data_IF_476857323831
#
_entry.id   IF_476857323831
#
_cell.length_a   1.000
_cell.length_b   1.000
_cell.length_c   1.000
_cell.angle_alpha   90.00
_cell.angle_beta   90.00
_cell.angle_gamma   90.00
#
_symmetry.space_group_name_H-M   'P 1'
#
loop_
_entity.id
_entity.type
_entity.pdbx_description
1 polymer ?
#
# COMPACT_ATOMS: atom_id res chain seq x y z
N UNK A 1 -19.38 -1.40 -1.27
CA UNK A 1 -20.60 -1.19 -1.39
C UNK A 1 -21.11 -2.64 -2.33
N UNK A 2 -20.47 -2.77 -2.99
CA UNK A 2 -21.40 -3.96 -4.21
C UNK A 2 -21.50 -5.32 -3.17
N UNK A 3 -19.94 -5.38 -2.67
CA UNK A 3 -20.22 -6.93 -1.24
C UNK A 3 -21.48 -7.19 -0.97
N UNK A 4 -22.14 -5.59 0.22
CA UNK A 4 -22.98 -5.44 0.98
C UNK A 4 -24.34 -5.94 0.09
N UNK A 5 -24.45 -5.31 -1.04
CA UNK A 5 -25.69 -5.80 -2.03
C UNK A 5 -25.34 -6.62 -2.22
N UNK A 6 -24.61 -7.69 -2.55
CA UNK A 6 -24.72 -8.47 -2.76
C UNK A 6 -24.90 -9.63 -2.05
N UNK A 7 -24.63 -9.88 -0.64
CA UNK A 7 -24.86 -10.16 0.72
C UNK A 7 -26.47 -9.91 1.06
N UNK A 8 -26.62 -8.71 0.82
CA UNK A 8 -27.94 -8.91 1.10
C UNK A 8 -28.81 -9.07 0.70
N UNK A 9 -29.15 -9.62 -1.01
CA UNK A 9 -29.81 -9.69 -2.23
C UNK A 9 -29.83 -11.58 -2.02
N UNK A 10 -28.74 -11.90 -1.59
CA UNK A 10 -28.49 -13.48 -1.41
C UNK A 10 -28.99 -13.64 -0.12
N UNK A 11 -29.12 -13.08 0.76
CA UNK A 11 -30.04 -13.42 2.28
C UNK A 11 -31.59 -13.32 2.29
N UNK A 12 -31.66 -12.09 1.41
CA UNK A 12 -33.05 -12.02 1.03
C UNK A 12 -33.77 -13.17 -0.07
N UNK A 13 -32.99 -13.75 -0.75
CA UNK A 13 -33.29 -14.52 -1.70
C UNK A 13 -33.34 -16.10 -1.70
N UNK A 14 -32.23 -15.96 -0.08
CA UNK A 14 -32.52 -17.39 0.69
C UNK A 14 -34.08 -17.67 1.53
N UNK A 15 -34.19 -16.72 2.54
CA UNK A 15 -35.40 -16.26 2.91
C UNK A 15 -36.74 -16.77 1.93
N UNK A 16 -36.75 -16.14 0.69
CA UNK A 16 -38.10 -16.36 0.14
C UNK A 16 -37.62 -17.65 -0.65
N UNK A 17 -36.87 -18.19 -1.30
CA UNK A 17 -36.51 -19.15 -2.24
C UNK A 17 -36.64 -20.61 -1.25
N UNK A 18 -35.99 -20.79 -0.20
CA UNK A 18 -35.70 -21.80 1.02
C UNK A 18 -37.08 -22.17 1.23
N UNK A 19 -37.98 -21.74 1.58
CA UNK A 19 -39.48 -21.74 1.82
C UNK A 19 -40.41 -22.48 0.78
N UNK A 20 -40.40 -21.24 -0.34
CA UNK A 20 -40.51 -21.66 -1.27
C UNK A 20 -40.31 -23.39 -2.31
N UNK A 21 -39.10 -23.59 -2.36
CA UNK A 21 -38.91 -24.63 -2.30
C UNK A 21 -39.35 -25.77 -1.62
N UNK A 22 -39.13 -25.58 -0.01
CA UNK A 22 -39.49 -26.82 0.78
C UNK A 22 -41.43 -26.91 0.65
N UNK A 23 -42.01 -25.52 0.07
CA UNK A 23 -44.00 -26.33 -0.28
C UNK A 23 -44.09 -26.85 -1.85
N UNK A 24 -42.75 -26.29 -2.39
CA UNK A 24 -43.38 -26.78 -3.61
C UNK A 24 -42.92 -28.92 -3.90
N UNK A 25 -42.08 -28.88 -2.72
CA UNK A 25 -41.43 -30.04 -2.32
C UNK A 25 -42.51 -30.73 -2.06
N UNK A 26 -43.20 -30.58 -0.83
CA UNK A 26 -43.74 -30.84 0.04
C UNK A 26 -44.99 -31.13 -0.19
N UNK A 27 -45.62 -30.68 -1.95
CA UNK A 27 -47.43 -30.67 -2.18
C UNK A 27 -47.28 -32.54 -2.63
N UNK A 28 -45.98 -33.04 -2.43
CA UNK A 28 -46.65 -35.09 -2.73
C UNK A 28 -47.36 -35.47 -0.94
N UNK A 29 -48.58 -35.25 -1.02
CA UNK A 29 -49.72 -35.80 -0.16
C UNK A 29 -49.21 -37.15 -0.23
N UNK A 30 -48.73 -37.91 1.48
CA UNK A 30 -48.67 -38.55 2.12
C UNK A 30 -46.83 -39.63 1.88
N UNK A 31 -46.28 -38.48 2.49
CA UNK A 31 -44.87 -38.64 3.03
C UNK A 31 -45.55 -38.91 4.87
N UNK A 32 -46.17 -39.64 5.31
CA UNK A 32 -45.85 -39.86 6.75
C UNK A 32 -44.43 -39.68 7.22
N UNK A 33 -43.65 -38.76 7.77
CA UNK A 33 -42.74 -38.79 8.01
C UNK A 33 -42.44 -39.92 9.17
N UNK A 34 -41.80 -40.65 8.20
CA UNK A 34 -40.90 -42.05 8.45
C UNK A 34 -40.06 -41.47 9.32
N UNK A 35 -40.11 -41.47 10.67
CA UNK A 35 -38.74 -41.33 11.75
C UNK A 35 -37.77 -42.19 10.92
N UNK A 36 -36.98 -40.96 9.82
CA UNK A 36 -35.32 -41.76 9.54
C UNK A 36 -34.78 -41.99 10.88
N UNK A 37 -34.75 -42.36 11.42
CA UNK A 37 -33.73 -43.70 12.50
C UNK A 37 -31.97 -43.47 11.21
N UNK A 38 -32.00 -42.22 10.25
CA UNK A 38 -30.71 -42.83 9.89
C UNK A 38 -29.82 -42.38 10.56
N UNK A 39 -29.10 -43.51 11.52
CA UNK A 39 -27.82 -43.50 12.48
C UNK A 39 -26.66 -42.88 11.65
N UNK A 40 -26.58 -41.46 11.21
CA UNK A 40 -25.35 -41.26 10.80
C UNK A 40 -23.97 -41.31 12.02
N UNK A 41 -23.17 -42.61 11.64
CA UNK A 41 -22.23 -42.97 12.71
C UNK A 41 -21.49 -41.49 13.27
N UNK A 42 -21.11 -40.32 11.84
CA UNK A 42 -20.81 -39.19 12.26
C UNK A 42 -21.27 -38.34 13.48
N UNK A 43 -22.67 -38.05 13.01
CA UNK A 43 -23.45 -37.08 14.10
C UNK A 43 -23.55 -38.16 15.17
N UNK A 44 -23.69 -39.22 15.26
CA UNK A 44 -24.24 -39.91 16.85
C UNK A 44 -22.34 -39.65 17.44
N UNK A 45 -21.54 -39.87 16.84
CA UNK A 45 -20.30 -39.97 17.85
C UNK A 45 -19.62 -38.58 17.71
N UNK A 46 -20.25 -37.18 17.10
CA UNK A 46 -19.88 -35.75 17.22
C UNK A 46 -20.85 -35.38 19.05
N UNK A 47 -22.26 -35.96 18.91
CA UNK A 47 -22.98 -35.58 19.72
C UNK A 47 -22.50 -36.57 21.20
N UNK A 48 -22.39 -37.55 21.38
CA UNK A 48 -21.46 -38.37 22.28
C UNK A 48 -20.26 -38.03 22.43
N UNK A 49 -19.50 -37.38 21.97
CA UNK A 49 -18.26 -36.66 21.96
C UNK A 49 -18.34 -35.15 22.85
N UNK A 50 -19.62 -34.45 22.26
CA UNK A 50 -19.63 -33.16 22.26
C UNK A 50 -20.49 -33.20 24.49
N UNK A 51 -21.14 -34.72 24.26
CA UNK A 51 -22.30 -34.52 25.60
C UNK A 51 -20.91 -35.34 27.10
N UNK A 52 -20.04 -36.11 26.40
CA UNK A 52 -19.21 -36.69 27.21
C UNK A 52 -18.14 -35.76 27.73
N UNK A 53 -17.45 -34.77 26.75
CA UNK A 53 -16.24 -34.43 26.51
C UNK A 53 -15.82 -33.16 26.67
N UNK A 54 -17.30 -32.25 27.81
CA UNK A 54 -17.42 -30.96 27.74
C UNK A 54 -15.97 -30.25 28.03
N UNK A 55 -15.58 -30.72 29.10
CA UNK A 55 -13.81 -29.99 29.43
C UNK A 55 -12.94 -30.18 28.48
N UNK A 56 -12.79 -30.97 27.98
CA UNK A 56 -11.76 -31.25 26.44
C UNK A 56 -11.82 -30.29 25.64
N UNK A 57 -13.52 -29.85 24.94
CA UNK A 57 -13.92 -28.68 24.37
C UNK A 57 -13.48 -27.18 24.74
N UNK A 58 -13.79 -26.91 26.19
CA UNK A 58 -13.57 -26.41 26.39
C UNK A 58 -11.95 -25.56 26.06
N UNK A 59 -11.04 -27.12 26.92
CA UNK A 59 -9.52 -26.56 26.39
C UNK A 59 -8.89 -26.39 25.01
N UNK A 60 -9.62 -27.11 24.85
CA UNK A 60 -9.49 -26.98 22.80
C UNK A 60 -9.67 -25.88 22.43
N UNK A 61 -11.01 -25.19 22.43
CA UNK A 61 -10.96 -23.46 22.47
C UNK A 61 -10.43 -22.56 23.05
N UNK A 62 -10.07 -22.53 23.78
CA UNK A 62 -8.95 -21.91 24.61
C UNK A 62 -7.80 -21.95 23.75
N UNK A 63 -7.31 -22.99 23.86
CA UNK A 63 -5.40 -23.27 22.67
C UNK A 63 -5.64 -23.02 21.29
N UNK A 64 -6.82 -23.09 20.93
CA UNK A 64 -7.70 -22.47 19.63
C UNK A 64 -7.58 -20.71 19.45
N UNK A 65 -7.78 -20.18 20.64
CA UNK A 65 -8.18 -18.48 20.74
C UNK A 65 -7.15 -18.11 21.14
N UNK A 66 -5.50 -19.08 21.92
CA UNK A 66 -4.41 -18.90 22.24
C UNK A 66 -3.56 -18.40 20.76
N UNK A 67 -3.92 -19.73 19.99
CA UNK A 67 -2.97 -19.61 18.61
C UNK A 67 -3.64 -18.74 17.89
N UNK A 68 -4.87 -18.33 17.72
CA UNK A 68 -5.58 -17.61 16.63
C UNK A 68 -5.03 -15.70 17.53
N UNK A 69 -4.99 -15.44 18.69
CA UNK A 69 -4.70 -14.25 19.08
C UNK A 69 -3.00 -13.98 19.02
N UNK A 70 -2.17 -15.29 18.72
CA UNK A 70 -0.68 -15.05 18.49
C UNK A 70 -0.35 -14.67 16.96
N UNK A 71 -1.27 -15.24 16.21
CA UNK A 71 -1.17 -15.02 15.04
C UNK A 71 -1.80 -13.96 14.36
N UNK A 72 -2.75 -13.46 14.80
CA UNK A 72 -3.22 -11.97 14.57
C UNK A 72 -2.53 -11.02 14.82
N UNK A 73 -1.16 -11.37 15.94
CA UNK A 73 -0.37 -10.43 16.28
C UNK A 73 0.50 -10.52 15.28
N UNK A 74 0.48 -11.62 14.47
CA UNK A 74 1.85 -11.33 13.89
C UNK A 74 1.37 -10.99 12.23
N UNK A 75 0.51 -11.06 12.44
CA UNK A 75 -0.32 -10.63 10.81
C UNK A 75 -0.07 -9.04 10.09
N UNK A 76 0.70 -9.46 9.05
CA UNK A 76 1.63 -8.04 8.59
C UNK A 76 0.85 -7.91 6.88
N UNK A 77 0.00 -6.98 6.50
CA UNK A 77 0.01 -6.47 5.70
C UNK A 77 0.63 -5.94 4.38
N UNK A 78 1.76 -6.68 4.20
CA UNK A 78 2.74 -6.68 3.54
C UNK A 78 2.21 -7.76 2.56
N UNK A 79 3.05 -7.02 0.71
CA UNK A 79 2.87 -7.81 -0.34
C UNK A 79 3.83 -7.58 -1.19
N UNK A 80 4.57 -8.15 -1.54
CA UNK A 80 5.81 -7.79 -2.76
C UNK A 80 5.18 -8.35 -4.37
N UNK A 81 5.26 -7.18 -5.14
CA UNK A 81 4.41 -7.09 -6.51
C UNK A 81 5.14 -8.63 -7.28
N UNK A 82 6.00 -9.00 -6.92
CA UNK A 82 6.90 -9.87 -7.57
C UNK A 82 6.52 -11.46 -6.99
N UNK A 83 6.10 -10.74 -5.92
CA UNK A 83 5.06 -12.22 -5.28
C UNK A 83 3.94 -12.73 -6.11
N UNK A 84 3.26 -12.10 -6.46
CA UNK A 84 2.36 -12.34 -7.49
C UNK A 84 2.12 -13.33 -8.36
N UNK A 85 3.77 -13.51 -8.72
CA UNK A 85 4.00 -14.51 -9.71
C UNK A 85 4.80 -15.63 -9.31
N UNK A 86 3.89 -16.66 -9.72
CA UNK A 86 4.60 -17.92 -9.14
C UNK A 86 6.45 -18.27 -9.59
N UNK A 87 6.86 -18.42 -8.32
CA UNK A 87 8.85 -18.51 -8.49
C UNK A 87 9.26 -19.74 -9.58
N UNK A 88 8.78 -20.26 -10.60
CA UNK A 88 8.72 -20.96 -11.51
C UNK A 88 8.83 -20.16 -13.11
N UNK A 89 8.20 -19.19 -12.85
CA UNK A 89 8.27 -18.53 -14.15
C UNK A 89 8.89 -17.80 -14.38
N UNK A 90 8.63 -17.04 -15.90
CA UNK A 90 9.88 -16.40 -16.96
C UNK A 90 10.05 -14.95 -16.06
N UNK A 91 8.51 -14.43 -16.06
CA UNK A 91 8.48 -13.51 -15.19
C UNK A 91 8.80 -12.87 -13.78
N UNK A 92 8.68 -14.29 -13.10
CA UNK A 92 9.14 -14.09 -11.46
C UNK A 92 10.49 -13.52 -11.66
N UNK A 93 11.32 -14.43 -12.26
CA UNK A 93 13.14 -14.70 -12.50
C UNK A 93 13.35 -13.78 -12.94
N UNK A 94 12.76 -12.59 -13.78
CA UNK A 94 13.18 -11.84 -15.19
C UNK A 94 12.89 -10.60 -13.99
N UNK A 95 11.93 -10.59 -13.06
CA UNK A 95 11.48 -9.36 -12.49
C UNK A 95 12.51 -9.47 -10.97
N UNK A 96 12.92 -10.76 -10.37
CA UNK A 96 14.04 -11.10 -9.72
C UNK A 96 15.37 -10.50 -9.75
N UNK A 97 15.47 -10.62 -11.18
CA UNK A 97 17.15 -10.63 -11.60
C UNK A 97 17.30 -8.71 -11.75
N UNK A 98 15.88 -8.06 -12.43
CA UNK A 98 16.24 -6.60 -12.20
C UNK A 98 16.42 -5.87 -11.01
N UNK A 99 15.16 -7.07 -9.80
CA UNK A 99 15.01 -6.66 -8.62
C UNK A 99 16.89 -6.32 -7.91
N UNK A 100 17.18 -7.07 -7.86
CA UNK A 100 18.41 -7.63 -7.14
C UNK A 100 19.59 -7.01 -8.22
N UNK A 101 19.94 -6.50 -9.33
CA UNK A 101 20.96 -6.77 -9.97
C UNK A 101 20.61 -4.81 -10.47
N UNK A 102 19.68 -4.61 -10.75
CA UNK A 102 19.45 -3.26 -11.40
C UNK A 102 18.76 -2.32 -10.49
N UNK A 103 18.93 -2.66 -9.44
CA UNK A 103 18.28 -1.30 -8.33
C UNK A 103 17.57 -1.36 -7.94
N UNK A 104 16.26 -2.24 -7.84
CA UNK A 104 14.97 -2.52 -7.65
C UNK A 104 13.69 -1.96 -8.81
N UNK A 105 12.47 -2.94 -8.38
CA UNK A 105 11.64 -2.97 -9.49
C UNK A 105 10.25 -1.91 -8.93
N UNK A 106 10.40 -1.69 -7.95
CA UNK A 106 8.74 -0.66 -7.92
C UNK A 106 9.35 0.90 -7.42
N UNK A 107 8.90 1.71 -8.51
CA UNK A 107 9.36 3.47 -8.37
C UNK A 107 8.51 3.91 -7.55
N UNK A 108 9.03 4.93 -7.19
CA UNK A 108 9.25 5.72 -5.92
C UNK A 108 9.50 7.56 -6.25
N UNK A 109 8.59 8.22 -6.29
CA UNK A 109 8.84 9.69 -6.71
C UNK A 109 8.18 9.98 -5.82
N UNK A 110 9.68 11.12 -5.11
CA UNK A 110 9.54 12.61 -4.44
C UNK A 110 9.58 13.72 -5.12
N UNK A 111 8.91 14.34 -5.07
CA UNK A 111 8.42 15.55 -5.65
C UNK A 111 8.43 16.47 -4.65
N UNK A 112 9.65 17.48 -4.66
CA UNK A 112 10.09 18.70 -4.08
C UNK A 112 9.29 20.05 -4.70
N UNK A 113 8.15 20.67 -4.11
CA UNK A 113 7.66 22.00 -4.59
C UNK A 113 8.65 23.03 -4.37
N UNK A 114 9.32 24.16 -4.64
CA UNK A 114 9.94 24.95 -3.85
C UNK A 114 9.30 26.56 -3.79
N UNK A 115 9.36 26.69 -2.70
CA UNK A 115 8.62 27.84 -2.62
C UNK A 115 9.42 29.31 -2.30
N UNK A 116 8.60 29.82 -4.10
CA UNK A 116 9.14 31.38 -4.23
C UNK A 116 9.10 32.45 -3.62
N UNK A 117 8.47 32.57 -2.76
CA UNK A 117 8.51 34.05 -1.49
C UNK A 117 9.51 34.00 -0.90
N UNK A 118 10.46 32.87 -0.31
CA UNK A 118 11.99 33.04 0.13
C UNK A 118 13.42 32.82 -0.42
N UNK A 119 12.95 32.63 -1.76
CA UNK A 119 14.49 33.22 -2.39
C UNK A 119 14.40 34.05 -3.14
N UNK A 120 13.61 35.06 -3.30
CA UNK A 120 13.89 36.04 -3.51
C UNK A 120 14.68 37.04 -3.18
N UNK A 121 16.43 36.44 -3.41
CA UNK A 121 17.28 37.32 -3.13
C UNK A 121 16.99 38.50 -4.70
N UNK A 122 17.08 39.59 -3.86
CA UNK A 122 17.65 40.36 -5.01
C UNK A 122 19.12 40.58 -5.69
N UNK A 123 19.32 39.81 -6.98
CA UNK A 123 20.53 40.04 -7.46
C UNK A 123 20.18 40.31 -8.49
N UNK A 124 19.44 42.05 -8.34
CA UNK A 124 19.75 42.99 -9.58
C UNK A 124 20.55 43.33 -10.85
N UNK A 125 21.70 42.53 -9.91
CA UNK A 125 23.52 42.62 -10.94
C UNK A 125 23.56 41.88 -11.96
N UNK A 126 22.71 40.79 -11.97
CA UNK A 126 22.97 39.63 -12.83
C UNK A 126 21.92 39.64 -14.20
N UNK A 127 21.01 40.47 -13.99
CA UNK A 127 19.96 40.59 -15.01
C UNK A 127 20.75 41.62 -16.45
N UNK A 128 21.48 42.51 -16.39
CA UNK A 128 21.83 43.08 -17.21
C UNK A 128 22.97 42.36 -18.39
N UNK A 129 23.64 41.11 -17.58
CA UNK A 129 24.67 40.72 -18.05
C UNK A 129 24.61 39.47 -19.00
N UNK A 130 22.87 39.34 -18.73
CA UNK A 130 22.39 38.13 -19.97
C UNK A 130 21.70 38.63 -21.65
N UNK A 131 21.35 39.93 -21.54
CA UNK A 131 20.86 40.61 -22.60
C UNK A 131 19.39 40.14 -22.53
N UNK A 132 18.81 41.49 -22.82
CA UNK A 132 17.52 41.20 -22.79
C UNK A 132 17.01 40.09 -23.78
N UNK A 133 16.14 39.05 -22.88
CA UNK A 133 15.29 37.60 -23.89
C UNK A 133 14.65 37.84 -23.07
N UNK A 134 13.12 37.86 -23.87
CA UNK A 134 12.23 37.87 -23.09
C UNK A 134 11.49 36.66 -22.47
N UNK A 135 12.35 35.94 -22.16
CA UNK A 135 12.14 34.90 -21.36
C UNK A 135 13.06 34.85 -20.22
N UNK A 136 12.74 35.32 -19.41
CA UNK A 136 12.83 36.00 -18.11
C UNK A 136 13.20 34.39 -16.58
N UNK A 137 12.18 33.48 -16.93
CA UNK A 137 11.73 32.70 -16.31
C UNK A 137 12.74 31.84 -15.75
N UNK A 138 12.86 30.75 -17.01
CA UNK A 138 14.09 29.52 -16.89
C UNK A 138 15.13 29.45 -16.76
N UNK A 139 15.39 31.03 -16.94
CA UNK A 139 17.20 31.00 -15.99
C UNK A 139 17.56 31.17 -14.78
N UNK A 140 16.59 31.97 -14.14
CA UNK A 140 16.31 32.16 -12.70
C UNK A 140 15.98 30.96 -11.64
N UNK A 141 15.50 29.99 -12.43
CA UNK A 141 15.16 28.42 -11.78
C UNK A 141 16.08 28.11 -11.18
N UNK A 142 17.28 27.66 -12.11
CA UNK A 142 18.49 27.37 -11.69
C UNK A 142 19.64 28.07 -10.28
N UNK A 143 19.08 28.00 -9.47
CA UNK A 143 19.49 28.45 -8.38
C UNK A 143 20.70 27.69 -7.35
N UNK A 144 21.89 27.28 -6.60
CA UNK A 144 22.44 27.07 -6.28
C UNK A 144 22.02 26.02 -5.00
N UNK A 145 20.86 26.87 -4.40
CA UNK A 145 20.07 26.36 -3.12
C UNK A 145 19.35 25.15 -3.91
N UNK A 146 18.70 25.44 -4.84
CA UNK A 146 17.43 24.63 -4.91
C UNK A 146 17.87 23.20 -5.33
N UNK A 147 19.46 23.57 -5.86
CA UNK A 147 20.13 22.11 -7.06
C UNK A 147 20.64 21.55 -5.45
N UNK A 148 21.65 22.51 -4.75
CA UNK A 148 21.81 21.55 -3.58
C UNK A 148 20.39 20.78 -2.54
N UNK A 149 19.63 21.11 -2.89
CA UNK A 149 18.45 20.74 -1.94
C UNK A 149 17.76 19.23 -2.06
N UNK A 150 18.05 19.13 -4.24
CA UNK A 150 18.18 18.31 -4.57
C UNK A 150 18.87 17.39 -4.45
N UNK A 151 20.42 17.38 -4.53
CA UNK A 151 21.46 16.96 -4.24
C UNK A 151 21.21 16.45 -2.44
N UNK A 152 21.15 16.85 -1.87
CA UNK A 152 20.38 16.61 -0.41
C UNK A 152 19.13 15.57 -0.27
N UNK A 153 18.23 15.57 -0.92
CA UNK A 153 17.31 14.24 -0.91
C UNK A 153 17.96 13.21 -1.72
N UNK A 154 18.80 13.78 -2.84
CA UNK A 154 19.29 12.39 -3.52
C UNK A 154 20.38 11.76 -2.87
N UNK A 155 21.16 12.22 -1.93
CA UNK A 155 22.21 11.14 -1.00
C UNK A 155 21.39 10.94 0.10
N UNK A 156 20.13 11.59 0.52
CA UNK A 156 19.77 11.01 2.07
C UNK A 156 18.97 9.48 1.70
N UNK A 157 18.16 9.81 0.14
CA UNK A 157 17.55 8.02 -0.18
C UNK A 157 18.56 7.42 -0.61
N UNK A 158 19.61 7.67 -0.97
CA UNK A 158 20.70 6.89 -1.95
C UNK A 158 21.33 6.26 -0.70
N UNK A 159 21.76 6.97 0.43
CA UNK A 159 22.08 5.86 1.62
C UNK A 159 21.09 5.02 2.10
N UNK A 160 19.85 4.63 1.93
CA UNK A 160 18.92 3.78 2.18
C UNK A 160 18.79 2.65 1.62
N UNK A 161 19.14 1.64 2.89
CA UNK A 161 19.49 0.16 2.13
C UNK A 161 17.95 -0.23 1.77
N UNK A 162 16.73 0.05 1.62
CA UNK A 162 15.89 -0.42 0.78
C UNK A 162 16.02 0.26 -0.11
N UNK A 163 16.63 1.32 -0.32
CA UNK A 163 16.45 2.01 -2.25
C UNK A 163 17.86 1.58 -3.07
N UNK A 164 17.65 1.17 -3.95
CA UNK A 164 18.39 0.33 -5.03
C UNK A 164 18.96 1.49 -5.99
N UNK A 165 18.24 2.06 -6.71
CA UNK A 165 18.67 3.37 -7.34
C UNK A 165 18.17 4.85 -7.37
N UNK A 166 18.60 6.05 -7.06
CA UNK A 166 18.20 6.96 -7.52
C UNK A 166 18.58 7.59 -8.55
N UNK A 167 17.18 8.30 -9.13
CA UNK A 167 17.89 9.06 -10.37
C UNK A 167 16.97 10.32 -10.41
N UNK A 168 17.60 11.55 -10.19
CA UNK A 168 17.25 12.83 -10.33
C UNK A 168 18.25 14.05 -11.06
N UNK A 169 18.04 15.00 -11.19
CA UNK A 169 18.50 15.95 -11.61
C UNK A 169 20.09 15.78 -10.90
N UNK A 170 20.06 15.93 -9.81
CA UNK A 170 21.57 15.89 -9.23
C UNK A 170 22.49 15.11 -10.11
N UNK A 171 21.98 13.83 -10.70
CA UNK A 171 22.90 13.17 -11.26
C UNK A 171 23.45 13.39 -12.68
N UNK A 172 22.48 14.69 -13.17
CA UNK A 172 22.92 15.21 -14.41
C UNK A 172 24.13 16.21 -13.75
N UNK A 173 23.77 17.05 -12.70
CA UNK A 173 25.10 17.87 -12.53
C UNK A 173 26.09 17.48 -11.82
N UNK A 174 26.21 16.33 -11.19
CA UNK A 174 27.37 15.49 -11.07
C UNK A 174 27.95 15.09 -12.04
N UNK A 175 27.51 14.57 -13.55
CA UNK A 175 28.27 14.41 -14.54
C UNK A 175 28.85 15.16 -15.56
N UNK A 176 28.07 16.86 -15.48
CA UNK A 176 28.29 17.97 -15.61
C UNK A 176 29.65 18.64 -14.57
N UNK A 177 29.63 17.98 -13.46
CA UNK A 177 30.70 18.67 -12.55
C UNK A 177 31.93 17.73 -12.83
N UNK A 178 31.81 16.73 -12.82
CA UNK A 178 32.84 16.00 -13.15
C UNK A 178 33.59 15.97 -14.56
N UNK A 179 32.63 16.70 -15.51
CA UNK A 179 33.30 17.37 -16.60
C UNK A 179 33.72 18.63 -16.48
N UNK A 180 33.84 19.69 -15.55
CA UNK A 180 34.01 20.85 -15.32
C UNK A 180 35.78 20.50 -13.84
N UNK A 181 36.26 19.31 -14.09
CA UNK A 181 37.30 19.23 -13.44
C UNK A 181 36.81 18.68 -11.82
N UNK A 182 35.86 18.14 -11.78
CA UNK A 182 35.11 18.16 -10.03
C UNK A 182 35.10 19.65 -9.51
N UNK A 183 34.62 21.03 -10.61
CA UNK A 183 34.45 21.91 -9.46
C UNK A 183 32.93 22.05 -9.24
N UNK A 184 31.95 22.49 -8.45
CA UNK A 184 30.92 22.51 -7.62
C UNK A 184 30.28 23.74 -9.61
N UNK A 185 29.22 23.84 -9.69
CA UNK A 185 28.55 24.73 -11.16
C UNK A 185 28.19 25.99 -10.05
N UNK A 186 28.25 26.92 -10.33
CA UNK A 186 27.50 28.30 -10.00
C UNK A 186 25.77 28.11 -10.85
N UNK A 187 24.97 29.28 -9.93
CA UNK A 187 24.03 29.52 -10.87
C UNK A 187 24.05 30.14 -12.42
N UNK A 188 25.42 30.77 -12.41
CA UNK A 188 25.16 31.48 -13.81
C UNK A 188 25.61 30.09 -14.84
N UNK A 189 26.41 29.18 -13.92
CA UNK A 189 26.51 28.39 -15.03
C UNK A 189 25.99 26.99 -15.60
N UNK A 190 25.40 26.98 -14.58
CA UNK A 190 23.81 25.98 -14.47
C UNK A 190 23.09 26.69 -15.23
N UNK A 191 22.80 27.60 -15.54
CA UNK A 191 21.91 28.69 -16.26
C UNK A 191 22.00 28.74 -17.96
N UNK A 192 23.49 28.71 -18.06
CA UNK A 192 24.37 28.89 -19.39
C UNK A 192 24.47 27.54 -20.39
N UNK A 193 25.09 26.31 -19.10
CA UNK A 193 24.26 25.04 -19.54
C UNK A 193 22.92 24.21 -19.72
N UNK A 194 22.45 24.56 -19.31
CA UNK A 194 20.89 24.90 -19.57
C UNK A 194 20.42 25.39 -20.95
N UNK A 195 20.68 26.72 -21.29
CA UNK A 195 20.77 27.48 -22.54
C UNK A 195 20.82 26.49 -23.45
N UNK A 196 22.12 26.34 -23.18
CA UNK A 196 23.45 25.72 -24.33
C UNK A 196 22.89 24.57 -24.40
N UNK A 197 22.39 23.85 -23.63
CA UNK A 197 22.20 22.29 -24.33
C UNK A 197 21.21 21.85 -24.90
N UNK A 198 21.49 20.73 -25.98
CA UNK A 198 20.99 20.59 -27.24
C UNK A 198 19.46 19.60 -26.43
N UNK A 199 18.39 20.13 -27.55
CA UNK A 199 16.76 19.83 -27.35
C UNK A 199 16.57 18.16 -27.00
N UNK A 200 17.43 17.20 -27.44
CA UNK A 200 17.39 15.99 -27.23
C UNK A 200 18.49 15.47 -25.94
N UNK A 201 19.25 15.97 -25.21
CA UNK A 201 19.84 16.30 -24.22
C UNK A 201 18.69 16.60 -23.20
N UNK A 202 18.19 17.53 -23.19
CA UNK A 202 17.31 18.22 -22.26
C UNK A 202 16.21 17.49 -21.94
N UNK A 203 15.70 16.90 -22.83
CA UNK A 203 14.28 15.56 -22.66
C UNK A 203 14.88 14.41 -21.91
N UNK A 204 16.27 14.23 -22.01
CA UNK A 204 16.66 13.07 -21.01
C UNK A 204 17.17 13.66 -19.92
N UNK A 205 18.08 14.32 -20.00
CA UNK A 205 18.99 14.49 -18.56
C UNK A 205 17.94 15.53 -17.96
N UNK A 206 16.88 16.51 -18.23
CA UNK A 206 16.61 17.57 -17.40
C UNK A 206 14.86 17.62 -17.18
N UNK A 207 14.12 17.60 -18.28
CA UNK A 207 12.63 17.34 -18.52
C UNK A 207 12.54 16.17 -17.82
N UNK A 208 12.56 14.59 -17.54
CA UNK A 208 12.29 14.13 -16.63
C UNK A 208 12.15 14.34 -15.22
N UNK A 209 13.38 15.03 -15.02
CA UNK A 209 13.83 15.42 -13.32
C UNK A 209 12.64 16.44 -13.12
N UNK A 210 12.58 18.00 -13.67
CA UNK A 210 12.70 18.97 -13.42
C UNK A 210 10.62 19.55 -14.10
N UNK A 211 9.74 20.15 -13.75
CA UNK A 211 9.07 21.30 -13.98
C UNK A 211 9.65 22.24 -13.57
N UNK A 212 9.79 23.28 -14.91
CA UNK A 212 10.38 24.94 -14.47
C UNK A 212 9.23 25.81 -14.02
N UNK A 213 8.17 25.40 -15.14
CA UNK A 213 6.99 26.07 -14.90
C UNK A 213 6.33 26.08 -13.60
N UNK A 214 6.33 24.42 -12.92
CA UNK A 214 5.37 24.16 -11.47
C UNK A 214 6.28 24.44 -10.75
N UNK A 215 7.45 25.07 -10.72
CA UNK A 215 8.51 25.52 -9.73
C UNK A 215 8.70 24.27 -8.62
N UNK A 216 8.97 22.78 -9.71
CA UNK A 216 8.97 21.45 -8.91
C UNK A 216 10.25 20.86 -9.45
N UNK A 217 10.95 19.55 -8.92
CA UNK A 217 11.87 18.67 -8.71
C UNK A 217 11.46 16.89 -8.44
N UNK A 218 11.86 16.39 -9.59
CA UNK A 218 11.26 14.90 -8.98
C UNK A 218 12.66 14.32 -9.18
N UNK A 219 12.71 13.47 -7.98
CA UNK A 219 13.25 12.89 -7.30
C UNK A 219 12.92 11.08 -7.70
N UNK A 220 13.48 10.80 -8.50
CA UNK A 220 12.50 9.31 -8.58
C UNK A 220 13.71 8.20 -8.20
N UNK A 221 12.98 7.28 -7.21
CA UNK A 221 13.94 6.13 -6.74
C UNK A 221 13.17 4.76 -7.03
N UNK A 222 14.16 3.59 -7.23
CA UNK A 222 13.43 2.17 -7.09
C UNK A 222 13.98 1.21 -6.09
N UNK A 223 12.97 0.72 -5.77
CA UNK A 223 12.58 -0.49 -4.07
C UNK A 223 12.84 -1.59 -3.98
N UNK A 224 14.05 -1.94 -3.95
CA UNK A 224 14.16 -3.70 -3.76
C UNK A 224 13.01 -4.26 -3.06
N UNK A 225 11.90 -4.29 -4.00
CA UNK A 225 10.78 -5.28 -3.71
C UNK A 225 10.90 -6.76 -2.96
N UNK A 226 11.73 -6.88 -3.56
CA UNK A 226 12.33 -8.84 -3.26
C UNK A 226 12.59 -8.76 -1.54
N UNK A 227 12.60 -8.00 -1.51
CA UNK A 227 13.49 -7.67 -0.11
C UNK A 227 12.24 -8.15 1.45
N UNK A 228 12.83 -9.31 2.08
CA UNK A 228 11.76 -9.88 2.99
C UNK A 228 12.04 -8.81 4.40
N UNK A 229 12.86 -8.07 4.89
CA UNK A 229 12.56 -7.34 5.58
C UNK A 229 11.96 -5.77 5.23
N UNK A 230 11.56 -5.79 3.80
CA UNK A 230 11.01 -4.31 3.33
C UNK A 230 9.72 -4.42 4.26
N UNK A 231 9.33 -3.11 4.98
CA UNK A 231 7.70 -3.11 5.34
C UNK A 231 7.47 -1.40 4.14
N UNK A 232 7.11 -1.75 3.19
CA UNK A 232 6.68 -0.30 2.78
C UNK A 232 5.89 0.46 3.20
N UNK A 233 4.70 0.45 4.04
CA UNK A 233 4.24 1.61 4.92
C UNK A 233 5.05 2.08 5.21
N UNK A 234 5.60 1.40 6.05
CA UNK A 234 6.60 1.72 7.00
C UNK A 234 8.18 2.82 6.54
N UNK A 235 8.50 2.58 5.53
CA UNK A 235 9.26 3.06 4.73
C UNK A 235 8.70 4.38 4.09
N UNK A 236 7.67 4.51 3.13
CA UNK A 236 6.99 5.60 3.06
C UNK A 236 6.94 6.69 4.17
N UNK A 237 6.04 6.03 5.13
CA UNK A 237 6.44 7.12 6.31
C UNK A 237 7.57 7.39 7.11
N UNK A 238 8.42 6.68 6.75
CA UNK A 238 9.46 7.03 7.37
C UNK A 238 10.79 8.70 6.43
N UNK A 239 10.61 7.80 5.06
CA UNK A 239 10.69 9.06 4.35
C UNK A 239 10.24 10.14 4.11
N UNK A 240 8.63 9.93 4.29
CA UNK A 240 7.89 11.53 4.58
C UNK A 240 8.05 12.07 5.71
N UNK A 241 8.29 11.81 6.78
CA UNK A 241 8.34 12.18 8.39
C UNK A 241 9.72 12.85 8.21
N UNK A 242 10.85 11.87 7.65
CA UNK A 242 12.01 12.56 7.44
C UNK A 242 12.31 13.80 6.37
N UNK A 243 11.73 13.84 5.61
CA UNK A 243 12.01 14.57 4.84
C UNK A 243 11.22 16.17 4.84
N UNK A 244 9.55 15.91 5.58
CA UNK A 244 9.14 16.97 5.87
C UNK A 244 9.35 17.65 7.10
N UNK A 245 10.31 16.88 8.28
CA UNK A 245 10.29 17.58 9.73
C UNK A 245 11.81 17.99 9.64
N UNK A 246 13.01 18.07 8.07
CA UNK A 246 14.47 18.84 8.16
C UNK A 246 14.28 19.90 8.00
N UNK A 247 14.84 20.25 8.85
CA UNK A 247 15.27 21.94 9.07
C UNK A 247 15.55 22.47 7.77
N UNK A 248 16.30 21.76 6.74
CA UNK A 248 17.28 22.60 5.62
C UNK A 248 15.57 22.42 4.47
N UNK A 249 14.86 20.88 4.58
CA UNK A 249 13.53 21.42 3.78
C UNK A 249 12.22 22.09 4.33
N UNK A 250 12.06 22.91 5.13
CA UNK A 250 11.04 23.53 6.34
C UNK A 250 10.40 24.09 5.06
N UNK A 251 11.01 24.97 4.05
CA UNK A 251 10.75 26.14 3.53
C UNK A 251 9.40 24.96 2.33
N UNK A 252 10.08 24.07 1.86
CA UNK A 252 9.67 23.25 0.19
C UNK A 252 8.21 22.45 0.89
N UNK A 253 7.59 21.98 -0.10
CA UNK A 253 6.74 21.21 0.16
C UNK A 253 6.91 19.69 -0.62
N UNK A 254 7.07 19.02 0.12
CA UNK A 254 7.55 17.45 0.08
C UNK A 254 6.27 16.10 -0.36
N UNK A 255 6.00 15.93 -1.43
CA UNK A 255 5.01 15.01 -1.54
C UNK A 255 5.49 13.98 -2.18
N UNK A 256 5.00 12.67 -1.28
CA UNK A 256 5.43 11.44 -2.20
C UNK A 256 4.16 10.73 -3.22
N UNK A 257 4.69 10.32 -4.20
CA UNK A 257 3.72 9.85 -5.83
C UNK A 257 4.18 8.78 -6.45
N UNK A 258 3.43 8.06 -6.73
CA UNK A 258 4.21 6.38 -7.76
C UNK A 258 3.78 5.60 -7.51
N UNK A 259 4.22 4.48 -8.01
CA UNK A 259 3.22 3.02 -8.07
C UNK A 259 3.60 2.52 -6.65
N UNK A 260 4.45 2.71 -5.83
CA UNK A 260 4.24 1.80 -4.42
C UNK A 260 3.27 2.80 -3.67
N UNK A 261 3.24 4.32 -3.38
CA UNK A 261 2.06 4.97 -2.90
C UNK A 261 0.60 3.97 -3.23
N UNK A 262 0.75 3.93 -4.62
CA UNK A 262 -1.30 3.39 -4.90
C UNK A 262 -0.82 2.16 -4.75
N UNK A 263 -0.04 1.00 -4.51
CA UNK A 263 0.08 0.19 -4.61
C UNK A 263 -0.29 -0.55 -2.93
N UNK A 264 1.09 0.11 -1.82
CA UNK A 264 0.44 -0.07 -0.53
C UNK A 264 -1.10 0.89 -0.32
N UNK A 265 -1.49 1.70 -0.66
CA UNK A 265 -2.72 2.49 -0.59
C UNK A 265 -3.79 1.48 -0.53
N UNK A 266 -3.74 0.50 -2.24
CA UNK A 266 -4.51 -0.12 -2.03
C UNK A 266 -4.76 -1.41 -1.19
N UNK A 267 -3.87 -2.05 -0.88
CA UNK A 267 -3.19 -2.83 0.17
C UNK A 267 -4.02 -2.80 1.32
N UNK A 268 -3.88 -1.37 1.83
CA UNK A 268 -4.41 -1.44 3.20
C UNK A 268 -5.80 -1.21 3.15
N UNK A 269 -6.34 -0.05 2.08
CA UNK A 269 -7.68 -0.39 2.09
C UNK A 269 -8.68 -1.18 1.46
N UNK A 270 -7.83 -2.61 1.01
CA UNK A 270 -8.14 -3.89 1.10
C UNK A 270 -8.43 -4.50 2.28
N UNK A 271 -7.55 -4.70 2.91
CA UNK A 271 -7.95 -4.75 4.23
C UNK A 271 -8.53 -4.57 4.61
N UNK A 272 -8.59 -2.83 5.23
CA UNK A 272 -9.80 -2.42 6.09
C UNK A 272 -11.03 -2.73 5.47
N UNK A 273 -11.02 -2.96 4.36
CA UNK A 273 -12.56 -2.65 3.95
C UNK A 273 -12.87 -4.38 4.14
N UNK A 274 -11.58 -5.08 4.19
CA UNK A 274 -12.64 -7.43 4.51
C UNK A 274 -12.47 -6.73 6.17
N UNK A 275 -11.93 -6.24 7.06
CA UNK A 275 -12.34 -6.34 8.52
C UNK A 275 -13.12 -5.56 8.70
N UNK A 276 -14.24 -4.23 8.24
CA UNK A 276 -15.42 -3.58 8.20
C UNK A 276 -16.47 -4.51 7.38
N UNK A 277 -15.98 -5.31 6.33
CA UNK A 277 -17.26 -5.65 5.95
C UNK A 277 -17.52 -7.32 6.98
N UNK A 278 -16.38 -7.81 7.49
CA UNK A 278 -16.70 -8.68 8.49
C UNK A 278 -17.68 -8.32 9.54
N UNK A 279 -16.78 -7.54 10.14
CA UNK A 279 -17.68 -6.66 11.38
C UNK A 279 -19.07 -6.40 11.15
N UNK A 280 -19.78 -6.07 9.75
CA UNK A 280 -20.48 -5.27 9.68
C UNK A 280 -21.43 -6.91 9.16
N UNK A 281 -21.06 -8.08 8.85
CA UNK A 281 -22.05 -9.39 8.40
C UNK A 281 -22.04 -9.58 9.92
N UNK A 282 -21.37 -9.87 10.72
CA UNK A 282 -21.24 -10.49 12.12
C UNK A 282 -22.14 -9.48 12.87
N UNK A 283 -22.30 -7.91 12.38
CA UNK A 283 -23.68 -7.26 13.55
C UNK A 283 -24.84 -8.08 12.67
N UNK A 284 -24.87 -8.20 11.28
CA UNK A 284 -26.11 -8.77 10.57
C UNK A 284 -26.63 -10.35 11.48
N UNK A 285 -25.61 -10.98 11.65
CA UNK A 285 -26.03 -12.09 11.96
C UNK A 285 -26.62 -12.03 14.05
N UNK A 286 -25.91 -11.30 14.10
CA UNK A 286 -25.93 -11.37 15.34
C UNK A 286 -27.00 -10.55 16.03
N UNK A 287 -27.88 -9.26 15.40
CA UNK A 287 -29.15 -8.86 14.99
C UNK A 287 -30.19 -10.16 14.54
N UNK A 288 -30.34 -10.82 13.79
CA UNK A 288 -31.16 -11.95 13.28
C UNK A 288 -30.74 -13.22 14.30
N UNK A 289 -29.85 -13.74 15.21
CA UNK A 289 -30.17 -14.08 16.33
C UNK A 289 -30.95 -13.89 17.09
N UNK A 290 -30.67 -12.72 17.52
CA UNK A 290 -31.36 -11.79 18.55
C UNK A 290 -33.06 -11.89 18.35
N UNK A 291 -33.42 -11.53 17.04
CA UNK A 291 -34.90 -11.48 16.45
C UNK A 291 -35.18 -13.03 16.42
N UNK A 292 -34.18 -14.45 16.12
CA UNK A 292 -34.97 -15.41 16.16
C UNK A 292 -35.46 -15.74 17.41
N UNK A 293 -33.86 -16.15 18.42
CA UNK A 293 -33.95 -16.02 20.11
C UNK A 293 -34.47 -15.28 20.71
N UNK A 294 -34.82 -14.38 20.71
CA UNK A 294 -35.46 -13.08 21.67
C UNK A 294 -34.54 -13.01 23.23
N UNK A 295 -33.63 -13.62 22.92
CA UNK A 295 -32.79 -13.88 24.05
C UNK A 295 -31.85 -13.09 23.79
N UNK A 296 -31.06 -12.34 24.54
CA UNK A 296 -29.79 -11.78 24.54
C UNK A 296 -28.40 -12.95 24.42
N UNK A 297 -28.86 -13.51 25.83
CA UNK A 297 -27.40 -14.65 25.68
C UNK A 297 -27.76 -15.65 25.34
N UNK A 298 -29.18 -16.11 24.72
CA UNK A 298 -28.64 -17.17 22.92
C UNK A 298 -28.27 -16.41 21.86
N UNK A 299 -28.21 -15.11 21.81
CA UNK A 299 -27.47 -14.61 20.68
C UNK A 299 -25.75 -14.43 21.21
N UNK A 300 -25.58 -14.24 22.02
CA UNK A 300 -24.37 -13.73 22.27
C UNK A 300 -23.57 -15.68 21.89
N UNK A 301 -24.30 -16.92 22.89
CA UNK A 301 -23.70 -18.04 22.35
C UNK A 301 -23.52 -18.08 21.14
N UNK A 302 -25.06 -17.89 19.91
CA UNK A 302 -24.73 -18.30 18.78
C UNK A 302 -23.74 -17.52 18.25
N UNK A 303 -23.18 -16.55 18.73
CA UNK A 303 -22.20 -15.57 17.84
C UNK A 303 -20.93 -16.10 18.24
N UNK A 304 -20.25 -16.43 19.20
CA UNK A 304 -18.99 -16.60 19.75
C UNK A 304 -18.17 -17.80 18.95
N UNK A 305 -18.74 -18.76 18.55
CA UNK A 305 -18.24 -20.07 17.39
C UNK A 305 -17.72 -19.22 15.80
N UNK A 306 -19.15 -18.44 15.21
CA UNK A 306 -18.54 -17.79 14.49
C UNK A 306 -17.32 -16.83 14.17
N UNK A 307 -17.44 -16.15 15.25
CA UNK A 307 -16.50 -15.43 15.68
C UNK A 307 -15.28 -16.02 15.87
N UNK A 308 -15.21 -16.88 16.39
CA UNK A 308 -13.84 -17.82 16.61
C UNK A 308 -13.48 -18.11 15.97
N UNK A 309 -13.79 -18.71 14.40
CA UNK A 309 -13.78 -19.41 13.52
C UNK A 309 -13.69 -18.23 12.18
N UNK A 310 -13.98 -17.02 11.92
CA UNK A 310 -13.72 -15.77 11.83
C UNK A 310 -12.14 -15.43 11.87
N UNK A 311 -12.15 -15.65 13.03
CA UNK A 311 -10.87 -14.74 13.50
C UNK A 311 -9.44 -16.15 13.49
N UNK A 312 -9.64 -17.60 13.97
CA UNK A 312 -8.90 -18.24 13.43
C UNK A 312 -8.37 -17.97 12.14
N UNK A 313 -9.39 -18.26 10.84
CA UNK A 313 -8.84 -17.68 9.28
C UNK A 313 -7.85 -16.73 9.40
N UNK A 314 -8.34 -15.63 10.29
CA UNK A 314 -7.22 -14.37 10.13
C UNK A 314 -5.72 -14.89 10.61
N UNK A 315 -5.89 -15.07 12.00
CA UNK A 315 -5.16 -15.73 12.68
C UNK A 315 -3.63 -17.20 12.34
N UNK A 316 -4.34 -18.03 11.45
CA UNK A 316 -3.42 -18.85 10.84
C UNK A 316 -3.02 -17.96 9.01
N UNK A 317 -3.52 -17.01 9.14
CA UNK A 317 -2.48 -15.90 8.08
C UNK A 317 -1.50 -15.30 8.15
N UNK A 318 -1.55 -14.95 9.60
CA UNK A 318 -0.20 -14.16 10.47
C UNK A 318 0.75 -15.62 10.88
#
# INVERSE_FOLDING_TARGET
FMMVIGLTTLFITSFILLPCLILLYSNNKNSVVKQIQNNFFITNYLASFTLNSGKLIYVSAFFIVTITAYGLNQLKVENSFINYFRADTEIYKGMKLIDDQLGGTTPLDIIIKFDDEKNAAPDDEYDDLLGESDEPMESNWFTTDKVNKIKYVHDYLDNNEYVGKVLSFASSIRVAEIVNDNKELDSLEMSLLYKKLPEEVKKIAVDPYLSIEDNEARVSIRVLDSNPDLRRAELIQNIQNDLNNDTYLSSETITLSGILILYNNMLQSLFDSQIKSLGFVMIIIAIMFLLLFRSFTLMIIGIIPNLISALLVLGLMG
#
